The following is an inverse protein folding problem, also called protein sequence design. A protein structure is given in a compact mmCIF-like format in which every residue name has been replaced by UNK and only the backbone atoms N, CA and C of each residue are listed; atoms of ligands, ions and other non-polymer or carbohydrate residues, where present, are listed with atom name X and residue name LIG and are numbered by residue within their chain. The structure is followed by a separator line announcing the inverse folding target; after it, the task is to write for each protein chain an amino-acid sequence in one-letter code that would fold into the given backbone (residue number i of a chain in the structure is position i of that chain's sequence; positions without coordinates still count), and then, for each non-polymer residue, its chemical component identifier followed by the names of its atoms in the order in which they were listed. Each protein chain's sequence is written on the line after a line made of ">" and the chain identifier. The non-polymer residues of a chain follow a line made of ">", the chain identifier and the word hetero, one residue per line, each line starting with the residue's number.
data_IF_143981718123
#
_entry.id   IF_143981718123
#
_cell.length_a   1.000
_cell.length_b   1.000
_cell.length_c   1.000
_cell.angle_alpha   90.00
_cell.angle_beta   90.00
_cell.angle_gamma   90.00
#
_symmetry.space_group_name_H-M   'P 1'
#
loop_
_entity.id
_entity.type
_entity.pdbx_description
1 polymer ?
#
# COMPACT_ATOMS: atom_id res chain seq x y z
N UNK A 1 -6.76 -17.60 -9.96
CA UNK A 1 -5.94 -16.92 -9.87
C UNK A 1 -5.22 -16.36 -8.22
N UNK A 2 -4.35 -16.39 -7.91
CA UNK A 2 -3.83 -15.54 -6.70
C UNK A 2 -3.44 -14.08 -7.19
N UNK A 3 -4.32 -13.23 -6.43
CA UNK A 3 -3.69 -11.49 -6.21
C UNK A 3 -2.64 -11.55 -5.51
N UNK A 4 -1.82 -10.23 -5.71
CA UNK A 4 -0.53 -10.41 -5.18
C UNK A 4 -0.97 -9.68 -3.89
N UNK A 5 -2.37 -8.99 -3.70
CA UNK A 5 -3.02 -8.85 -2.47
C UNK A 5 -2.59 -10.30 -1.44
N UNK A 6 -2.97 -11.65 -1.85
CA UNK A 6 -3.36 -12.18 -1.03
C UNK A 6 -2.44 -12.87 -0.47
N UNK A 7 -0.60 -12.16 -0.74
CA UNK A 7 0.37 -12.76 0.07
C UNK A 7 0.48 -11.76 1.02
N UNK A 8 -0.03 -10.94 1.46
CA UNK A 8 -0.66 -10.03 2.99
C UNK A 8 -1.55 -10.91 4.11
N UNK A 9 -2.63 -11.32 3.20
CA UNK A 9 -4.04 -11.65 4.57
C UNK A 9 -3.45 -12.36 5.53
N UNK A 10 -2.17 -12.73 5.82
CA UNK A 10 -2.01 -13.78 7.28
C UNK A 10 -1.07 -12.51 7.99
N UNK A 11 -0.76 -11.37 7.52
CA UNK A 11 -0.17 -10.22 8.54
C UNK A 11 -1.35 -9.43 9.20
N UNK A 12 -0.96 -9.62 10.25
CA UNK A 12 -1.61 -8.90 11.83
C UNK A 12 -1.28 -7.67 11.25
N UNK A 13 -2.74 -6.95 11.21
CA UNK A 13 -2.36 -5.33 11.40
C UNK A 13 -2.06 -4.80 12.60
N UNK A 14 -0.82 -4.15 12.39
CA UNK A 14 -0.51 -3.53 14.29
C UNK A 14 -1.28 -2.48 14.70
N UNK A 15 -1.87 -1.37 13.51
CA UNK A 15 -2.83 -0.32 13.73
C UNK A 15 -3.75 -0.43 14.74
N UNK A 16 -4.00 1.03 15.51
CA UNK A 16 -5.03 0.84 16.35
C UNK A 16 -5.65 1.32 15.34
N UNK A 17 -7.21 0.35 15.53
CA UNK A 17 -8.75 0.48 15.01
C UNK A 17 -9.05 1.89 14.61
N UNK A 18 -9.08 3.06 15.20
CA UNK A 18 -9.07 4.44 14.96
C UNK A 18 -8.41 4.86 13.92
N UNK A 19 -7.39 4.46 13.81
CA UNK A 19 -6.26 5.11 12.44
C UNK A 19 -6.29 4.15 11.48
N UNK A 20 -7.13 3.32 10.96
CA UNK A 20 -7.30 2.56 10.12
C UNK A 20 -8.33 3.01 8.72
N UNK A 21 -8.05 4.02 8.07
CA UNK A 21 -8.79 4.49 6.99
C UNK A 21 -8.52 3.72 5.82
N UNK A 22 -7.45 3.04 5.77
CA UNK A 22 -7.32 2.11 4.79
C UNK A 22 -6.78 0.91 4.74
N UNK A 23 -7.21 -0.12 4.26
CA UNK A 23 -6.48 -1.30 4.29
C UNK A 23 -5.44 -1.70 4.19
N UNK A 24 -4.77 -2.42 4.96
CA UNK A 24 -3.21 -2.51 5.45
C UNK A 24 -2.44 -3.30 4.14
N UNK A 25 -2.91 -4.16 3.42
CA UNK A 25 -2.80 -4.77 1.85
C UNK A 25 -2.38 -3.86 1.09
N UNK A 26 -3.54 -2.49 0.82
CA UNK A 26 -3.57 -1.47 -0.06
C UNK A 26 -2.43 -0.81 0.18
N UNK A 27 -2.31 -0.62 1.56
CA UNK A 27 -0.96 0.35 1.61
C UNK A 27 0.46 -0.57 1.60
N UNK A 28 0.40 -1.65 2.11
CA UNK A 28 1.70 -2.32 1.57
C UNK A 28 2.17 -2.69 0.15
N UNK A 29 0.95 -2.80 -0.59
CA UNK A 29 0.90 -3.34 -2.04
C UNK A 29 1.45 -1.89 -2.67
N UNK A 30 0.79 -1.08 -2.94
CA UNK A 30 1.20 0.75 -3.42
C UNK A 30 2.22 0.98 -2.46
N UNK A 31 3.02 0.93 -1.77
CA UNK A 31 3.95 1.27 -1.26
C UNK A 31 5.61 0.48 -1.85
N UNK A 32 5.46 -0.85 -2.00
CA UNK A 32 6.21 -1.99 -3.21
C UNK A 32 6.08 -1.45 -4.83
N UNK A 33 4.87 -1.03 -4.88
CA UNK A 33 4.68 -0.56 -6.87
C UNK A 33 5.57 0.67 -6.96
N UNK A 34 5.67 1.61 -5.76
CA UNK A 34 5.67 2.74 -6.26
C UNK A 34 7.48 2.53 -5.77
N UNK A 35 7.94 2.20 -4.86
CA UNK A 35 9.64 2.02 -4.49
C UNK A 35 10.01 1.60 -5.86
N UNK A 36 9.26 0.09 -6.69
CA UNK A 36 10.04 -0.32 -7.67
C UNK A 36 9.60 0.57 -8.58
N UNK A 37 8.99 1.85 -8.94
CA UNK A 37 8.74 2.63 -9.55
C UNK A 37 9.63 3.84 -9.40
N UNK A 38 10.71 3.61 -8.55
CA UNK A 38 11.47 4.52 -8.36
C UNK A 38 11.01 5.96 -7.06
N UNK A 39 10.18 5.65 -6.65
CA UNK A 39 9.84 6.23 -5.50
C UNK A 39 10.66 6.36 -3.91
N UNK A 40 11.28 7.09 -3.65
CA UNK A 40 12.58 7.43 -2.61
C UNK A 40 12.03 8.35 -1.22
N UNK A 41 10.63 8.65 -1.43
CA UNK A 41 10.21 9.21 -0.27
C UNK A 41 8.67 9.03 0.08
N UNK A 42 8.17 9.10 1.21
CA UNK A 42 6.60 8.80 1.12
C UNK A 42 5.60 9.51 0.73
N UNK A 43 6.51 11.05 0.13
CA UNK A 43 5.58 12.17 -0.69
C UNK A 43 5.69 11.15 -2.39
N UNK A 44 6.70 10.61 -2.60
CA UNK A 44 6.71 10.10 -4.14
C UNK A 44 5.91 8.96 -4.28
N UNK A 45 5.53 8.07 -3.07
CA UNK A 45 4.51 7.21 -3.07
C UNK A 45 2.81 7.81 -3.28
N UNK A 46 2.75 9.01 -1.85
CA UNK A 46 1.64 9.35 -2.44
C UNK A 46 1.39 9.86 -3.66
N UNK A 47 2.65 10.57 -3.97
CA UNK A 47 2.04 11.23 -5.56
C UNK A 47 1.96 9.80 -6.75
N UNK A 48 2.50 8.92 -6.48
CA UNK A 48 2.31 8.26 -7.49
C UNK A 48 0.87 7.20 -7.09
N UNK A 49 0.74 6.88 -6.34
CA UNK A 49 -1.24 6.66 -6.21
C UNK A 49 -1.95 7.40 -6.37
N UNK A 50 -1.55 8.61 -6.15
CA UNK A 50 -2.75 9.93 -6.65
C UNK A 50 -2.63 10.15 -8.42
N UNK A 51 -1.42 9.47 -9.17
CA UNK A 51 -1.10 9.64 -10.62
C UNK A 51 -2.27 8.10 -10.91
N UNK A 52 -2.98 7.33 -10.14
CA UNK A 52 -3.69 6.09 -10.67
C UNK A 52 -5.13 6.04 -10.01
N UNK A 53 -5.22 7.68 -9.34
CA UNK A 53 -6.77 7.40 -9.40
C UNK A 53 -7.61 8.16 -10.15
N UNK A 54 -8.60 7.54 -11.08
CA UNK A 54 -8.89 8.13 -12.12
C UNK A 54 -10.31 7.43 -12.25
#
# INVERSE_FOLDING_TARGET
>A
MQTPISCFTELTDPRVDRSKDHLMEDIIFTTIAAVICGAETWNDIEHYGKSKES
#
